data_IF_395183463551
#
_entry.id   IF_395183463551
#
_cell.length_a   1.000
_cell.length_b   1.000
_cell.length_c   1.000
_cell.angle_alpha   90.00
_cell.angle_beta   90.00
_cell.angle_gamma   90.00
#
_symmetry.space_group_name_H-M   'P 1'
#
loop_
_entity.id
_entity.type
_entity.pdbx_description
1 polymer ?
#
# COMPACT_ATOMS: atom_id res chain seq x y z
N UNK A 1 5.47 0.36 -1.25
CA UNK A 1 5.47 0.42 -2.53
C UNK A 1 5.75 2.09 -3.07
N UNK A 2 7.15 1.69 -3.85
CA UNK A 2 7.86 3.24 -4.26
C UNK A 2 6.91 2.72 -5.87
N UNK A 3 6.21 3.29 -6.38
CA UNK A 3 6.05 3.73 -7.98
C UNK A 3 6.83 4.63 -8.35
N UNK A 4 8.23 4.88 -8.24
CA UNK A 4 8.62 6.13 -8.53
C UNK A 4 8.95 5.93 -10.10
N UNK A 5 7.51 6.09 -10.77
CA UNK A 5 7.78 6.74 -11.75
C UNK A 5 8.19 7.85 -11.95
N UNK A 6 9.59 8.27 -13.17
CA UNK A 6 10.47 9.52 -12.87
C UNK A 6 9.09 11.06 -13.44
N UNK A 7 8.21 10.21 -13.96
CA UNK A 7 7.49 11.46 -14.73
C UNK A 7 5.80 11.12 -13.83
N UNK A 8 5.62 12.21 -13.07
CA UNK A 8 4.16 12.23 -12.61
C UNK A 8 3.32 12.63 -13.76
N UNK A 9 2.50 12.63 -14.35
CA UNK A 9 1.46 12.89 -15.08
C UNK A 9 0.49 14.20 -14.39
N UNK A 10 0.34 13.76 -13.18
CA UNK A 10 -0.18 15.14 -12.40
C UNK A 10 0.54 16.37 -12.55
N UNK A 11 1.97 16.97 -12.69
CA UNK A 11 2.43 17.92 -13.40
C UNK A 11 2.52 18.09 -14.90
N UNK A 12 1.41 17.75 -15.97
CA UNK A 12 1.38 18.02 -17.27
C UNK A 12 -0.36 17.56 -17.07
N UNK A 13 -1.25 19.11 -16.90
CA UNK A 13 -2.60 18.73 -17.33
C UNK A 13 -3.23 18.07 -18.20
N UNK A 14 -2.96 18.50 -19.51
CA UNK A 14 -3.13 17.81 -20.48
C UNK A 14 -2.76 16.29 -20.83
N UNK A 15 -1.50 15.86 -20.40
CA UNK A 15 -1.24 14.35 -19.99
C UNK A 15 -1.94 13.66 -19.73
N UNK A 16 -2.53 14.04 -18.13
CA UNK A 16 -3.03 13.95 -17.31
C UNK A 16 -4.69 13.50 -17.84
N UNK A 17 -5.31 14.73 -18.36
CA UNK A 17 -6.74 14.24 -18.81
C UNK A 17 -6.84 13.52 -20.17
N UNK A 18 -6.03 13.26 -20.98
CA UNK A 18 -5.93 12.67 -22.19
C UNK A 18 -5.72 10.76 -21.38
N UNK A 19 -4.92 10.61 -20.06
CA UNK A 19 -4.99 9.63 -19.61
C UNK A 19 -6.06 9.34 -18.63
N UNK A 20 -6.97 9.54 -18.13
CA UNK A 20 -7.91 9.76 -17.75
C UNK A 20 -9.38 9.61 -18.79
N UNK A 21 -9.17 9.92 -19.86
CA UNK A 21 -10.25 9.98 -20.99
C UNK A 21 -10.95 11.01 -20.92
N UNK A 22 -10.83 12.06 -20.56
CA UNK A 22 -11.19 13.76 -19.84
C UNK A 22 -11.65 14.24 -21.05
N UNK A 23 -12.87 14.88 -21.81
CA UNK A 23 -12.67 15.64 -22.75
C UNK A 23 -13.08 17.28 -22.29
N UNK A 24 -11.77 17.72 -22.79
CA UNK A 24 -11.60 19.38 -21.83
C UNK A 24 -12.33 20.33 -22.92
N UNK A 25 -13.12 19.95 -24.01
CA UNK A 25 -13.79 20.69 -24.64
C UNK A 25 -15.27 20.49 -25.20
N UNK A 26 -15.62 19.49 -23.88
CA UNK A 26 -16.84 19.12 -23.83
C UNK A 26 -18.06 19.24 -24.91
N UNK A 27 -17.12 18.45 -25.70
CA UNK A 27 -17.41 17.95 -27.54
C UNK A 27 -18.05 16.23 -26.98
N UNK A 28 -17.99 15.81 -26.33
CA UNK A 28 -18.30 14.10 -26.01
C UNK A 28 -19.23 14.59 -24.89
N UNK A 29 -20.36 13.12 -24.87
CA UNK A 29 -21.06 13.52 -23.84
C UNK A 29 -20.71 12.79 -22.64
N UNK A 30 -21.03 13.72 -21.23
CA UNK A 30 -20.61 13.48 -20.12
C UNK A 30 -19.03 14.40 -20.41
N UNK A 31 -18.26 14.55 -20.89
CA UNK A 31 -16.76 15.41 -21.20
C UNK A 31 -16.08 13.66 -20.66
N UNK A 32 -16.26 12.85 -22.13
CA UNK A 32 -15.21 11.36 -21.23
C UNK A 32 -15.29 11.06 -22.95
N UNK A 33 -13.63 10.82 -22.98
CA UNK A 33 -13.31 10.08 -24.29
C UNK A 33 -12.68 8.82 -23.81
N UNK A 34 -12.04 7.82 -24.55
CA UNK A 34 -11.16 7.06 -24.47
C UNK A 34 -9.95 7.09 -23.80
N UNK A 35 -9.67 6.70 -22.56
CA UNK A 35 -8.60 6.94 -21.70
C UNK A 35 -6.83 6.83 -22.61
N UNK A 36 -5.87 7.50 -23.13
CA UNK A 36 -4.80 7.07 -23.48
C UNK A 36 -3.73 6.91 -22.60
N UNK A 37 -3.94 5.69 -21.86
CA UNK A 37 -3.06 5.25 -21.08
C UNK A 37 -1.77 4.49 -21.24
N UNK A 38 -0.48 4.96 -21.30
CA UNK A 38 1.05 4.02 -21.70
C UNK A 38 1.07 3.41 -21.42
N UNK A 39 1.93 2.06 -21.95
CA UNK A 39 1.47 0.73 -21.59
C UNK A 39 2.28 0.79 -20.51
N UNK A 40 2.38 -0.64 -19.64
CA UNK A 40 3.39 -0.91 -18.28
C UNK A 40 4.60 -1.17 -18.98
N UNK A 41 5.77 -0.66 -18.37
CA UNK A 41 6.69 -1.03 -18.45
C UNK A 41 7.70 -2.64 -17.81
N UNK A 42 6.64 -2.64 -16.66
CA UNK A 42 6.77 -4.01 -15.98
C UNK A 42 5.82 -4.25 -15.71
N UNK A 43 6.01 -5.81 -15.47
CA UNK A 43 4.84 -6.50 -14.44
C UNK A 43 4.46 -6.50 -13.28
N UNK A 44 3.15 -6.26 -12.28
CA UNK A 44 3.40 -5.46 -11.25
C UNK A 44 2.42 -6.56 -10.39
N UNK A 45 2.43 -7.15 -9.61
CA UNK A 45 1.89 -7.81 -8.57
C UNK A 45 1.74 -7.38 -7.44
N UNK A 46 0.30 -7.02 -7.06
CA UNK A 46 0.12 -6.48 -5.38
C UNK A 46 -0.33 -7.58 -4.63
N UNK A 47 0.26 -8.04 -4.14
CA UNK A 47 -0.21 -9.13 -2.87
C UNK A 47 -1.28 -8.97 -1.78
N UNK A 48 -1.60 -9.34 -1.36
CA UNK A 48 -2.56 -9.38 -0.07
C UNK A 48 -3.23 -10.85 0.65
N UNK A 49 -2.74 -10.45 2.34
CA UNK A 49 -3.52 -11.88 2.79
C UNK A 49 -4.33 -11.98 3.10
N UNK A 50 -5.03 -10.89 3.22
CA UNK A 50 -6.49 -10.99 3.17
C UNK A 50 -7.62 -10.85 2.25
N UNK A 51 -8.36 -11.50 2.17
CA UNK A 51 -9.11 -12.02 1.51
C UNK A 51 -10.58 -10.82 1.09
N UNK A 52 -10.08 -9.95 1.38
CA UNK A 52 -10.76 -8.78 1.15
C UNK A 52 -10.67 -8.06 -0.08
N UNK A 53 -11.18 -7.08 -0.87
CA UNK A 53 -10.18 -6.66 -2.08
C UNK A 53 -9.41 -5.61 -1.72
N UNK A 54 -8.28 -5.59 -2.42
CA UNK A 54 -6.68 -4.85 -2.21
C UNK A 54 -7.41 -3.40 -1.89
N UNK A 55 -6.82 -2.87 -0.77
CA UNK A 55 -7.43 -1.38 -0.76
C UNK A 55 -8.62 -1.36 -0.31
N UNK A 56 -8.97 -2.34 0.37
CA UNK A 56 -10.48 -2.44 1.40
C UNK A 56 -10.59 -0.98 1.84
N UNK A 57 -9.79 -0.54 2.57
CA UNK A 57 -9.56 0.50 4.06
C UNK A 57 -9.50 1.94 3.78
N UNK A 58 -8.90 1.69 1.83
CA UNK A 58 -7.91 2.79 1.94
C UNK A 58 -9.60 4.38 1.40
N UNK A 59 -9.19 5.45 2.12
CA UNK A 59 -10.08 6.30 2.13
C UNK A 59 -11.38 6.14 1.27
N UNK A 60 -12.56 6.55 1.50
CA UNK A 60 -13.83 6.68 0.51
C UNK A 60 -14.13 7.27 -0.67
N UNK A 61 -13.12 8.80 -0.52
CA UNK A 61 -12.80 9.90 -1.23
C UNK A 61 -12.00 9.28 -2.41
N UNK A 62 -10.79 8.73 -2.09
CA UNK A 62 -9.70 8.52 -2.89
C UNK A 62 -9.02 7.33 -3.16
N UNK A 63 -9.64 6.25 -2.46
CA UNK A 63 -9.29 4.93 -2.95
C UNK A 63 -9.68 4.51 -3.85
N UNK A 64 -11.06 4.73 -4.66
CA UNK A 64 -11.63 4.55 -5.83
C UNK A 64 -9.79 5.01 -6.91
N UNK A 65 -9.57 6.15 -6.60
CA UNK A 65 -8.74 6.94 -7.66
C UNK A 65 -7.43 6.00 -7.63
N UNK A 66 -6.93 5.63 -6.47
CA UNK A 66 -5.45 4.76 -6.75
C UNK A 66 -6.04 3.44 -7.54
N UNK A 67 -7.01 2.57 -6.84
CA UNK A 67 -7.06 1.25 -7.47
C UNK A 67 -7.48 1.36 -9.02
N UNK A 68 -8.10 2.82 -9.73
CA UNK A 68 -7.82 3.11 -10.96
C UNK A 68 -6.58 3.07 -11.49
N UNK A 69 -6.02 4.35 -10.51
CA UNK A 69 -4.08 4.33 -11.69
C UNK A 69 -3.45 3.02 -11.61
N UNK A 70 -3.87 2.04 -10.37
CA UNK A 70 -3.30 0.89 -10.88
C UNK A 70 -3.80 -0.14 -11.69
N UNK A 71 -5.14 -0.49 -11.83
CA UNK A 71 -5.56 -1.47 -12.99
C UNK A 71 -5.30 -0.44 -14.82
N UNK A 72 -5.41 0.85 -14.58
CA UNK A 72 -4.81 1.36 -15.78
C UNK A 72 -2.78 1.46 -15.72
N UNK A 73 -2.13 0.55 -14.95
CA UNK A 73 -0.90 0.21 -14.71
C UNK A 73 -0.43 -0.84 -15.17
N UNK A 74 -1.97 -1.76 -15.34
CA UNK A 74 -2.15 -3.77 -15.63
C UNK A 74 -1.35 -3.76 -14.34
N UNK A 75 -1.34 -3.28 -13.03
CA UNK A 75 -1.02 -3.91 -11.56
C UNK A 75 -2.08 -5.16 -11.58
N UNK A 76 -1.55 -6.34 -11.08
CA UNK A 76 -2.07 -7.70 -10.78
C UNK A 76 -2.39 -7.53 -9.42
N UNK A 77 -4.13 -7.21 -9.12
CA UNK A 77 -4.12 -7.14 -7.53
C UNK A 77 -4.64 -8.56 -7.23
N UNK A 78 -3.91 -9.52 -6.39
CA UNK A 78 -4.45 -10.98 -5.70
C UNK A 78 -4.72 -10.48 -4.21
N UNK A 79 -5.92 -10.90 -3.90
CA UNK A 79 -6.07 -10.96 -2.12
C UNK A 79 -5.97 -12.38 -2.19
N UNK A 80 -6.36 -12.53 -0.41
CA UNK A 80 -6.23 -14.12 -0.16
C UNK A 80 -5.05 -15.00 -0.54
N UNK A 81 -3.52 -14.32 -0.52
CA UNK A 81 -2.57 -14.93 -0.88
C UNK A 81 -1.87 -15.48 0.42
N UNK A 82 -1.45 -16.82 0.62
CA UNK A 82 -0.32 -17.46 1.11
C UNK A 82 0.86 -18.04 0.86
N UNK A 83 1.71 -16.95 1.07
CA UNK A 83 3.25 -16.75 0.81
C UNK A 83 4.05 -18.23 1.29
N UNK A 84 4.74 -19.13 0.34
CA UNK A 84 5.47 -20.03 0.66
C UNK A 84 6.87 -20.05 0.85
N UNK A 85 7.39 -19.41 -0.70
CA UNK A 85 9.01 -19.39 -0.67
C UNK A 85 9.33 -18.63 -1.71
N UNK A 86 10.43 -18.19 -1.53
CA UNK A 86 10.90 -17.51 -2.70
C UNK A 86 12.45 -18.33 -3.08
N UNK A 87 12.51 -18.60 -4.60
CA UNK A 87 13.40 -19.94 -4.85
C UNK A 87 14.24 -18.52 -6.06
N UNK A 88 14.68 -19.22 -7.12
CA UNK A 88 15.00 -19.07 -8.56
C UNK A 88 14.37 -19.17 -9.45
N UNK A 89 13.06 -19.59 -9.58
CA UNK A 89 11.77 -19.71 -10.30
C UNK A 89 11.16 -18.74 -9.73
N UNK A 90 11.27 -17.61 -8.82
CA UNK A 90 10.15 -16.67 -8.35
C UNK A 90 9.49 -16.49 -6.69
N UNK A 91 7.73 -16.16 -7.23
CA UNK A 91 7.49 -16.12 -5.36
C UNK A 91 6.76 -17.02 -5.59
N UNK A 92 6.72 -18.51 -4.47
CA UNK A 92 5.80 -19.29 -4.54
C UNK A 92 4.44 -18.51 -3.60
N UNK A 93 3.59 -18.84 -4.37
CA UNK A 93 1.96 -19.08 -3.51
C UNK A 93 0.88 -19.57 -3.46
N UNK A 94 0.45 -19.57 -2.62
CA UNK A 94 -0.77 -20.36 -2.75
C UNK A 94 -2.02 -19.46 -2.52
N UNK A 95 -3.04 -19.82 -3.76
CA UNK A 95 -4.65 -18.55 -3.82
C UNK A 95 -6.13 -20.02 -4.13
N UNK A 96 -6.77 -19.48 -3.08
CA UNK A 96 -7.96 -20.61 -3.90
C UNK A 96 -7.64 -22.01 -3.84
N UNK A 97 -6.68 -22.19 -2.89
CA UNK A 97 -6.02 -23.79 -2.92
C UNK A 97 -5.03 -23.86 -3.30
N UNK A 98 -4.75 -23.47 -4.69
CA UNK A 98 -4.17 -23.51 -5.76
C UNK A 98 -2.16 -22.80 -5.52
N UNK A 99 -1.66 -23.67 -5.90
CA UNK A 99 -0.39 -23.42 -5.64
C UNK A 99 -0.20 -22.70 -7.17
N UNK A 100 1.14 -21.69 -6.97
CA UNK A 100 1.01 -20.99 -8.30
C UNK A 100 2.13 -20.20 -8.10
N UNK A 101 3.01 -20.15 -9.10
CA UNK A 101 4.98 -19.27 -9.20
C UNK A 101 4.48 -18.15 -9.92
N UNK A 102 4.89 -17.45 -9.35
CA UNK A 102 4.89 -16.09 -10.04
C UNK A 102 6.68 -15.77 -9.93
N UNK A 103 6.63 -15.47 -11.80
CA UNK A 103 8.42 -15.43 -12.37
C UNK A 103 8.50 -13.97 -12.11
N UNK A 104 9.25 -13.49 -10.97
CA UNK A 104 9.06 -11.89 -10.85
C UNK A 104 10.81 -11.99 -10.58
N UNK A 105 11.76 -11.08 -10.94
CA UNK A 105 13.00 -10.40 -10.66
C UNK A 105 13.27 -10.05 -8.97
N UNK A 106 12.18 -9.50 -8.42
CA UNK A 106 12.20 -9.19 -7.01
C UNK A 106 11.03 -8.77 -6.63
N UNK A 107 11.01 -8.99 -5.16
CA UNK A 107 10.14 -9.60 -3.83
C UNK A 107 10.27 -8.41 -3.04
N UNK A 108 9.40 -7.24 -3.10
CA UNK A 108 9.43 -5.91 -1.86
C UNK A 108 8.58 -6.17 -0.73
N UNK A 109 8.63 -6.83 0.41
CA UNK A 109 8.39 -7.06 1.52
C UNK A 109 7.86 -5.80 1.67
N UNK A 110 6.82 -5.58 1.97
CA UNK A 110 5.93 -4.44 2.54
C UNK A 110 4.52 -5.35 3.88
N UNK A 111 4.61 -5.99 4.21
CA UNK A 111 3.62 -7.09 5.13
C UNK A 111 3.84 -6.74 6.55
N UNK A 112 4.10 -5.71 7.38
CA UNK A 112 3.46 -4.85 8.23
C UNK A 112 4.93 -4.24 8.84
N UNK A 113 4.28 -4.28 10.15
CA UNK A 113 5.62 -3.58 11.16
C UNK A 113 5.63 -4.27 12.35
N UNK A 114 6.75 -4.42 13.26
CA UNK A 114 6.81 -5.36 14.74
C UNK A 114 7.43 -3.69 15.57
N UNK A 115 6.69 -4.04 16.32
CA UNK A 115 7.22 -3.00 18.15
C UNK A 115 8.40 -3.26 18.26
N UNK A 116 9.39 -1.79 18.24
CA UNK A 116 10.82 -1.60 18.28
C UNK A 116 10.83 -1.64 20.03
N UNK A 117 11.15 -2.75 21.13
CA UNK A 117 11.23 -2.16 22.10
C UNK A 117 12.63 -2.12 22.94
N UNK A 118 13.56 -2.28 22.19
CA UNK A 118 14.96 -2.41 22.83
C UNK A 118 15.49 -1.67 23.36
N UNK A 119 15.12 0.49 23.49
CA UNK A 119 15.24 1.15 24.14
C UNK A 119 14.69 1.13 25.41
N UNK A 120 13.20 0.95 25.23
CA UNK A 120 12.66 0.85 26.70
C UNK A 120 13.05 -0.45 27.51
N UNK A 121 13.12 -2.12 26.90
CA UNK A 121 13.93 -3.10 27.81
C UNK A 121 15.35 -2.22 28.69
N UNK A 122 15.97 -1.73 27.77
CA UNK A 122 17.31 -0.75 28.04
C UNK A 122 17.07 -0.15 29.50
N UNK A 123 16.23 0.73 29.31
CA UNK A 123 15.69 1.57 30.68
C UNK A 123 15.27 0.88 31.62
N UNK A 124 14.63 0.11 31.35
CA UNK A 124 13.94 -0.76 32.90
C UNK A 124 15.12 -1.98 33.43
N UNK A 125 16.08 -2.58 32.28
CA UNK A 125 17.26 -2.82 32.75
C UNK A 125 17.98 -1.94 34.16
N UNK A 126 17.93 -0.43 33.29
CA UNK A 126 18.88 0.43 34.59
C UNK A 126 18.20 1.14 35.65
N UNK A 127 16.86 0.46 35.72
CA UNK A 127 16.07 0.87 36.76
C UNK A 127 15.77 2.40 36.50
N UNK A 128 15.35 2.90 35.22
CA UNK A 128 14.52 3.92 35.35
C UNK A 128 13.02 3.32 34.34
N UNK A 129 12.40 4.32 35.10
CA UNK A 129 10.89 4.27 34.74
C UNK A 129 10.44 4.97 33.45
N UNK A 130 10.14 3.77 32.58
CA UNK A 130 9.85 4.13 31.56
C UNK A 130 8.38 4.08 31.06
N UNK A 131 7.40 4.80 29.76
CA UNK A 131 6.31 3.98 29.28
C UNK A 131 6.68 4.08 27.57
N UNK A 132 6.48 2.71 27.22
CA UNK A 132 5.97 2.57 26.01
C UNK A 132 4.58 2.89 25.59
N UNK A 133 4.47 3.23 24.24
CA UNK A 133 3.04 3.91 23.84
C UNK A 133 3.47 3.69 22.13
N UNK A 134 2.21 4.09 21.48
CA UNK A 134 2.22 4.07 19.66
C UNK A 134 2.77 2.98 18.99
N UNK A 135 3.34 2.83 18.18
CA UNK A 135 4.18 1.60 17.19
C UNK A 135 4.97 1.15 17.87
N UNK A 136 5.90 1.61 19.16
CA UNK A 136 6.69 1.15 19.96
C UNK A 136 6.03 -0.08 21.04
N UNK A 137 4.84 0.33 21.37
CA UNK A 137 3.77 -0.64 22.20
C UNK A 137 3.06 -1.39 20.72
N UNK A 138 2.52 -1.31 20.16
CA UNK A 138 1.65 -2.11 19.98
C UNK A 138 1.66 -1.19 17.96
N UNK A 139 2.82 -2.14 16.97
CA UNK A 139 2.77 -1.55 15.75
C UNK A 139 1.71 -1.60 14.70
N UNK A 140 0.97 -2.99 14.70
CA UNK A 140 -0.23 -3.41 14.18
C UNK A 140 -0.80 -2.32 13.44
N UNK A 141 -1.72 -2.01 12.35
CA UNK A 141 -2.10 -0.65 12.23
C UNK A 141 -2.47 0.27 13.28
N UNK A 142 -1.08 0.76 13.34
CA UNK A 142 -0.95 2.10 13.73
C UNK A 142 -1.44 3.03 12.70
N UNK A 143 -1.70 3.87 13.82
CA UNK A 143 -2.09 5.48 12.31
C UNK A 143 -2.10 6.70 13.45
N UNK A 144 -1.82 7.80 13.01
CA UNK A 144 -1.71 9.04 13.74
C UNK A 144 -2.54 9.40 15.08
N UNK A 145 -3.90 8.98 14.67
CA UNK A 145 -5.43 8.98 15.59
C UNK A 145 -4.48 8.14 16.87
N UNK A 146 -4.08 6.80 16.76
CA UNK A 146 -4.05 5.81 18.10
C UNK A 146 -2.81 6.72 18.68
N UNK A 147 -1.38 6.96 18.08
CA UNK A 147 -0.46 7.32 18.47
C UNK A 147 -0.67 8.71 19.66
N UNK A 148 -1.59 9.86 18.98
CA UNK A 148 -1.75 10.69 19.76
C UNK A 148 -2.53 10.48 20.58
N UNK A 149 -3.55 9.71 20.80
CA UNK A 149 -4.56 9.64 21.97
C UNK A 149 -3.78 8.88 22.80
N UNK A 150 -2.76 7.62 23.06
CA UNK A 150 -2.10 7.03 23.82
C UNK A 150 -1.14 7.98 24.38
N UNK A 151 -0.72 9.00 23.87
CA UNK A 151 0.18 10.22 23.96
C UNK A 151 -0.55 11.34 25.20
N UNK A 152 -1.80 11.40 24.52
CA UNK A 152 -2.79 12.32 25.93
C UNK A 152 -3.06 11.87 26.90
N UNK A 153 -3.37 10.20 26.80
CA UNK A 153 -3.31 9.85 28.07
C UNK A 153 -2.83 9.57 28.66
N UNK A 154 -1.75 9.28 28.41
CA UNK A 154 -0.34 8.82 29.47
C UNK A 154 -0.10 10.62 29.67
N UNK A 155 0.18 11.96 29.38
CA UNK A 155 0.23 12.96 29.55
C UNK A 155 -0.41 13.25 31.19
N UNK A 156 -1.71 12.81 31.17
CA UNK A 156 -2.91 13.59 31.90
C UNK A 156 -2.98 12.48 33.06
N UNK A 157 -2.01 11.63 33.08
CA UNK A 157 -1.58 10.99 34.26
C UNK A 157 -0.29 10.38 35.06
N UNK A 158 0.64 11.42 34.35
CA UNK A 158 1.93 11.98 34.55
C UNK A 158 2.04 13.06 35.58
#
# INVERSE_FOLDING_TARGET
MCIRDRHSLTKEPESWLKAWGIDASYEQRGALKTPEVAPAEREIYLLQRKETKVGKHLGKTTGWIHRQTLKQKNVQMIPGVAYQCVDDKGLHITVDGQNKVLEVDNVIVCAGQEPNKALFNQLIELGVSARVIGGADVASELDAKRAIRQGAELAAVI
#
